data_IF_944299058388
#
_entry.id   IF_944299058388
#
_cell.length_a   1.000
_cell.length_b   1.000
_cell.length_c   1.000
_cell.angle_alpha   90.00
_cell.angle_beta   90.00
_cell.angle_gamma   90.00
#
_symmetry.space_group_name_H-M   'P 1'
#
loop_
_entity.id
_entity.type
_entity.pdbx_description
1 polymer ?
#
# COMPACT_ATOMS: atom_id res chain seq x y z
N UNK A 1 -32.70 6.87 29.23
CA UNK A 1 -31.25 7.21 29.96
C UNK A 1 -30.32 6.37 29.35
N UNK A 2 -30.71 5.16 29.30
CA UNK A 2 -29.29 3.37 28.54
C UNK A 2 -28.80 4.46 27.26
N UNK A 3 -29.34 5.26 26.43
CA UNK A 3 -29.02 4.99 25.23
C UNK A 3 -27.29 6.41 24.84
N UNK A 4 -27.25 6.78 25.90
CA UNK A 4 -26.38 7.59 25.95
C UNK A 4 -25.14 7.46 26.22
N UNK A 5 -24.82 6.61 26.54
CA UNK A 5 -23.73 5.52 26.91
C UNK A 5 -23.19 4.18 25.70
N UNK A 6 -23.94 3.59 25.06
CA UNK A 6 -23.51 2.97 24.55
C UNK A 6 -22.75 3.22 23.38
N UNK A 7 -23.24 4.75 22.67
CA UNK A 7 -22.52 5.15 21.46
C UNK A 7 -20.96 5.49 21.82
N UNK A 8 -20.50 6.33 22.66
CA UNK A 8 -19.10 6.74 22.84
C UNK A 8 -18.66 5.59 23.11
N UNK A 9 -19.40 4.39 24.00
CA UNK A 9 -18.34 3.14 24.41
C UNK A 9 -17.85 1.96 23.25
N UNK A 10 -18.73 2.07 22.28
CA UNK A 10 -18.66 1.25 20.99
C UNK A 10 -17.57 2.15 20.24
N UNK A 11 -17.93 3.60 19.69
CA UNK A 11 -16.75 4.46 19.40
C UNK A 11 -14.85 4.19 19.96
N UNK A 12 -15.14 3.89 21.21
CA UNK A 12 -14.08 4.36 21.85
C UNK A 12 -13.42 2.51 21.40
N UNK A 13 -14.09 1.45 21.42
CA UNK A 13 -13.60 0.26 21.60
C UNK A 13 -13.21 0.07 19.53
N UNK A 14 -13.96 0.85 18.85
CA UNK A 14 -13.40 0.15 17.70
C UNK A 14 -12.24 1.48 17.49
N UNK A 15 -12.12 2.32 17.72
CA UNK A 15 -10.85 3.50 17.60
C UNK A 15 -9.52 2.40 18.72
N UNK A 16 -9.74 2.00 19.78
CA UNK A 16 -9.06 1.21 20.42
C UNK A 16 -8.27 0.00 19.40
N UNK A 17 -9.49 -0.62 18.71
CA UNK A 17 -9.11 -1.95 18.44
C UNK A 17 -8.67 -1.96 16.78
N UNK A 18 -8.82 -0.80 16.74
CA UNK A 18 -7.81 -0.41 14.85
C UNK A 18 -6.83 0.17 15.13
N UNK A 19 -6.51 1.25 16.32
CA UNK A 19 -5.50 1.60 16.40
C UNK A 19 -4.29 0.55 16.82
N UNK A 20 -4.50 -0.39 17.67
CA UNK A 20 -3.58 -1.36 17.99
C UNK A 20 -3.64 -2.33 16.58
N UNK A 21 -4.01 -2.16 15.61
CA UNK A 21 -4.06 -3.12 14.21
C UNK A 21 -3.15 -2.29 13.44
N UNK A 22 -3.18 -1.17 12.92
CA UNK A 22 -2.54 0.32 12.14
C UNK A 22 -1.20 0.45 13.02
N UNK A 23 -0.70 -0.06 14.06
CA UNK A 23 0.48 0.07 14.62
C UNK A 23 1.04 -1.07 14.22
N UNK A 24 0.18 -1.74 13.89
CA UNK A 24 1.10 -3.63 13.42
C UNK A 24 1.34 -3.61 11.77
N UNK A 25 0.28 -2.65 10.94
CA UNK A 25 0.61 -3.51 9.52
C UNK A 25 1.06 -2.59 8.81
N UNK A 26 2.91 -1.11 9.18
CA UNK A 26 3.65 -1.08 8.34
C UNK A 26 3.12 -0.15 7.30
N UNK A 27 2.04 0.74 7.44
CA UNK A 27 1.38 1.91 6.56
C UNK A 27 2.64 2.78 6.42
N UNK A 28 2.51 2.66 4.76
CA UNK A 28 3.25 4.23 4.31
C UNK A 28 2.79 5.23 4.47
N UNK A 29 1.00 5.32 5.20
CA UNK A 29 1.00 6.62 5.70
C UNK A 29 1.31 7.32 6.80
N UNK A 30 0.98 8.31 7.07
CA UNK A 30 1.66 8.91 8.75
C UNK A 30 0.89 8.36 9.95
N UNK A 31 0.82 8.00 11.14
CA UNK A 31 0.09 7.19 11.75
C UNK A 31 -0.96 8.01 12.00
N UNK A 32 -0.95 9.45 11.81
CA UNK A 32 -2.14 9.85 12.40
C UNK A 32 -3.13 10.59 11.29
N UNK A 33 -2.96 10.60 9.94
CA UNK A 33 -4.07 10.69 8.78
C UNK A 33 -4.34 9.55 9.18
N UNK A 34 -4.12 8.39 9.17
CA UNK A 34 -4.74 6.94 9.12
C UNK A 34 -5.61 7.02 10.65
N UNK A 35 -5.10 7.59 11.38
CA UNK A 35 -5.99 7.51 12.87
C UNK A 35 -7.32 8.32 12.48
N UNK A 36 -6.89 9.64 12.03
CA UNK A 36 -8.10 10.92 11.81
C UNK A 36 -9.29 10.27 10.79
N UNK A 37 -8.38 9.53 9.76
CA UNK A 37 -9.20 8.86 8.35
C UNK A 37 -10.48 7.91 9.29
N UNK A 38 -9.92 6.69 10.04
CA UNK A 38 -10.53 5.67 11.03
C UNK A 38 -11.32 6.42 11.85
N UNK A 39 -11.55 7.17 12.32
CA UNK A 39 -11.66 8.04 13.38
C UNK A 39 -13.31 8.68 13.01
N UNK A 40 -12.79 9.41 11.99
CA UNK A 40 -13.97 10.12 11.30
C UNK A 40 -14.67 9.61 10.34
N UNK A 41 -14.53 9.14 10.50
CA UNK A 41 -15.46 7.43 9.39
C UNK A 41 -16.26 6.47 10.12
N UNK A 42 -15.48 5.79 10.78
CA UNK A 42 -16.08 5.19 12.02
C UNK A 42 -16.95 5.42 12.61
N UNK A 43 -16.44 6.79 13.58
CA UNK A 43 -17.21 7.94 14.35
C UNK A 43 -18.83 8.29 13.35
N UNK A 44 -18.36 8.72 12.16
CA UNK A 44 -19.23 9.05 11.13
C UNK A 44 -20.88 8.12 11.22
N UNK A 45 -20.17 6.84 10.53
CA UNK A 45 -21.32 5.99 10.61
C UNK A 45 -22.14 5.21 11.81
N UNK A 46 -21.37 4.80 12.89
CA UNK A 46 -21.65 4.70 14.22
C UNK A 46 -22.66 6.18 14.66
N UNK A 47 -22.41 7.53 14.63
CA UNK A 47 -23.24 8.29 14.51
C UNK A 47 -25.19 8.31 13.70
N UNK A 48 -24.35 8.37 12.47
CA UNK A 48 -25.63 7.85 11.40
C UNK A 48 -26.21 6.81 11.87
N UNK A 49 -26.05 5.60 12.93
CA UNK A 49 -26.52 4.46 12.95
C UNK A 49 -27.34 4.80 14.45
N UNK A 50 -26.89 5.58 15.28
CA UNK A 50 -27.84 6.21 16.28
C UNK A 50 -29.10 6.85 15.85
N UNK A 51 -28.62 7.52 14.88
CA UNK A 51 -29.77 8.69 14.58
C UNK A 51 -30.93 7.85 13.93
N UNK A 52 -30.30 6.56 12.72
CA UNK A 52 -31.45 6.00 12.36
C UNK A 52 -32.01 5.11 13.46
N UNK A 53 -31.54 4.87 14.64
CA UNK A 53 -31.87 3.77 15.94
C UNK A 53 -32.62 4.79 16.53
N UNK A 54 -32.95 6.19 16.84
CA UNK A 54 -33.60 6.93 17.70
C UNK A 54 -34.88 7.16 17.03
N UNK A 55 -34.76 7.77 15.53
CA UNK A 55 -35.80 8.35 14.80
C UNK A 55 -36.44 7.36 14.05
N UNK A 56 -36.17 5.94 13.27
CA UNK A 56 -36.69 5.02 12.65
C UNK A 56 -37.39 4.41 13.69
N UNK A 57 -38.37 3.14 13.13
CA UNK A 57 -38.56 1.55 13.05
C UNK A 57 -37.24 0.80 13.09
N UNK A 58 -36.82 0.39 14.45
CA UNK A 58 -35.64 -0.47 14.51
C UNK A 58 -35.66 -1.32 13.00
N UNK A 59 -36.65 -2.02 13.22
CA UNK A 59 -37.24 -2.97 11.88
C UNK A 59 -36.56 -2.54 10.31
N UNK A 60 -36.61 -1.49 10.47
CA UNK A 60 -36.62 -1.01 8.89
C UNK A 60 -35.03 -0.34 9.28
N UNK A 61 -34.64 0.29 10.40
CA UNK A 61 -33.29 1.31 10.52
C UNK A 61 -32.05 0.41 10.43
N UNK A 62 -31.59 -1.12 10.57
CA UNK A 62 -30.95 -1.79 10.56
C UNK A 62 -30.65 -2.25 9.31
N UNK A 63 -31.67 -3.02 8.37
CA UNK A 63 -31.52 -2.96 6.53
C UNK A 63 -30.79 -1.69 5.87
N UNK A 64 -31.62 -0.77 6.10
CA UNK A 64 -31.19 0.35 5.45
C UNK A 64 -29.96 1.06 5.79
N UNK A 65 -29.36 1.22 6.40
CA UNK A 65 -28.07 1.39 6.77
C UNK A 65 -26.87 0.65 6.67
N UNK A 66 -27.09 -0.59 6.58
CA UNK A 66 -26.40 -1.62 5.65
C UNK A 66 -26.52 -1.16 4.44
N UNK A 67 -28.02 -1.03 3.43
CA UNK A 67 -27.81 -0.83 1.91
C UNK A 67 -27.20 -0.05 1.68
N UNK A 68 -27.22 1.71 2.50
CA UNK A 68 -26.86 3.11 2.38
C UNK A 68 -25.76 2.84 2.64
N UNK A 69 -25.26 1.98 4.08
CA UNK A 69 -23.47 2.38 3.75
C UNK A 69 -22.71 1.30 3.07
N UNK A 70 -23.30 0.20 2.67
CA UNK A 70 -22.64 -0.48 1.38
C UNK A 70 -22.52 0.03 0.28
N UNK A 71 -23.75 0.93 -0.41
CA UNK A 71 -24.09 2.02 -1.35
C UNK A 71 -22.77 3.18 -1.40
N UNK A 72 -22.52 3.35 -0.01
CA UNK A 72 -22.01 4.96 0.20
C UNK A 72 -20.25 4.14 0.17
N UNK A 73 -19.90 2.77 0.59
CA UNK A 73 -18.61 2.32 0.58
C UNK A 73 -18.40 2.04 -1.14
N UNK A 74 -18.87 1.53 -1.50
CA UNK A 74 -19.08 1.03 -3.24
C UNK A 74 -19.16 1.68 -4.39
N UNK A 75 -20.95 2.42 -4.43
CA UNK A 75 -20.64 2.89 -5.83
C UNK A 75 -19.81 4.35 -6.10
N UNK A 76 -19.10 4.71 -5.01
CA UNK A 76 -18.25 6.31 -5.70
C UNK A 76 -17.09 5.48 -6.28
N UNK A 77 -16.16 4.32 -6.02
CA UNK A 77 -15.32 3.88 -6.69
C UNK A 77 -15.63 3.11 -8.05
N UNK A 78 -17.33 3.14 -8.45
CA UNK A 78 -17.58 2.37 -9.42
C UNK A 78 -18.48 3.80 -10.55
N UNK A 79 -18.56 4.70 -9.80
CA UNK A 79 -19.06 5.97 -10.87
C UNK A 79 -18.07 7.15 -11.25
N UNK A 80 -18.87 7.63 -12.48
CA UNK A 80 -17.90 8.99 -13.01
C UNK A 80 -19.24 9.98 -13.09
N UNK A 81 -18.75 11.06 -12.18
CA UNK A 81 -17.37 11.91 -12.03
C UNK A 81 -16.36 11.22 -10.84
N UNK A 82 -14.88 11.47 -10.95
CA UNK A 82 -14.00 10.71 -10.24
C UNK A 82 -14.27 11.58 -8.18
N UNK A 83 -14.80 12.86 -8.32
CA UNK A 83 -14.47 13.65 -7.02
C UNK A 83 -15.42 13.01 -6.23
N UNK A 84 -16.28 12.28 -6.22
CA UNK A 84 -17.31 11.45 -5.72
C UNK A 84 -16.98 10.56 -4.70
N UNK A 85 -15.52 9.98 -5.30
CA UNK A 85 -14.85 8.98 -4.70
C UNK A 85 -14.45 9.61 -3.33
N UNK A 86 -13.59 10.81 -4.01
CA UNK A 86 -12.53 11.24 -2.52
C UNK A 86 -13.74 11.80 -1.59
N UNK A 87 -15.15 11.68 -1.22
CA UNK A 87 -15.55 12.69 -0.57
C UNK A 87 -15.94 11.30 0.72
N UNK A 88 -15.89 9.90 0.72
CA UNK A 88 -16.04 9.02 1.46
C UNK A 88 -15.04 8.82 2.27
N UNK A 89 -14.49 9.57 2.59
CA UNK A 89 -13.01 9.18 3.24
C UNK A 89 -12.46 8.11 3.09
N UNK A 90 -12.55 7.09 2.16
CA UNK A 90 -11.89 6.00 1.80
C UNK A 90 -10.95 6.57 0.47
N UNK A 91 -9.02 5.56 1.11
CA UNK A 91 -8.12 6.37 0.36
C UNK A 91 -8.00 5.25 -0.74
N UNK A 92 -8.80 4.32 -0.59
CA UNK A 92 -8.62 2.67 -1.89
C UNK A 92 -7.84 3.45 -2.83
N UNK A 93 -6.87 2.38 -3.03
CA UNK A 93 -5.86 2.54 -4.01
C UNK A 93 -4.59 3.27 -3.71
N UNK A 94 -4.62 4.69 -2.98
CA UNK A 94 -3.62 5.03 -2.30
C UNK A 94 -2.96 4.27 -1.25
N UNK A 95 -1.16 4.07 -1.08
CA UNK A 95 -1.20 5.09 -1.52
C UNK A 95 0.45 3.63 -2.40
N UNK A 96 0.97 3.83 -3.65
CA UNK A 96 2.05 3.84 -4.24
C UNK A 96 3.20 3.94 -3.84
N UNK A 97 4.89 3.85 -3.57
CA UNK A 97 5.75 4.52 -2.98
C UNK A 97 6.32 6.11 -3.49
N UNK A 98 5.92 6.13 -5.13
CA UNK A 98 6.45 6.98 -5.66
C UNK A 98 5.22 8.38 -5.29
N UNK A 99 4.25 7.91 -4.71
CA UNK A 99 3.04 8.78 -4.40
C UNK A 99 2.81 9.69 -2.87
N UNK A 100 2.29 10.13 -2.63
CA UNK A 100 1.94 10.60 -1.04
C UNK A 100 0.31 10.88 -1.34
N UNK A 101 -0.08 10.71 0.05
CA UNK A 101 -1.59 11.21 -0.06
C UNK A 101 -1.77 12.64 -0.56
N UNK A 102 -2.67 12.78 -1.06
CA UNK A 102 -3.25 14.22 -1.28
C UNK A 102 -3.87 15.14 -0.71
N UNK A 103 -3.19 15.60 0.32
CA UNK A 103 -3.98 16.89 1.72
C UNK A 103 -5.28 17.58 1.25
N UNK A 104 -5.72 17.67 -0.30
CA UNK A 104 -6.78 17.68 -0.90
C UNK A 104 -8.35 17.06 -0.57
N UNK A 105 -7.59 15.54 -1.05
CA UNK A 105 -8.16 14.29 -0.77
C UNK A 105 -9.00 14.08 0.72
N UNK A 106 -7.65 13.83 1.42
CA UNK A 106 -7.43 13.83 2.69
C UNK A 106 -8.83 14.70 3.25
N UNK A 107 -8.52 15.88 2.90
CA UNK A 107 -9.05 16.86 4.04
C UNK A 107 -10.96 16.97 3.61
N UNK A 108 -10.74 16.48 2.20
CA UNK A 108 -12.59 16.39 1.30
C UNK A 108 -13.28 15.31 2.23
N UNK A 109 -12.90 14.23 2.37
CA UNK A 109 -13.51 13.16 2.64
C UNK A 109 -13.80 12.96 4.08
N UNK A 110 -12.58 13.24 4.87
CA UNK A 110 -12.59 14.04 6.52
C UNK A 110 -13.32 15.02 6.80
N UNK A 111 -13.64 16.21 6.51
CA UNK A 111 -14.67 17.45 6.50
C UNK A 111 -15.61 16.58 6.46
N UNK A 112 -16.25 16.12 5.16
CA UNK A 112 -17.53 15.27 5.19
C UNK A 112 -17.94 14.47 5.93
N UNK A 113 -17.10 13.62 5.84
CA UNK A 113 -17.33 12.38 7.52
C UNK A 113 -18.11 13.51 8.45
N UNK A 114 -17.37 14.16 9.18
CA UNK A 114 -17.23 15.02 10.15
C UNK A 114 -18.80 16.17 9.98
N UNK A 115 -18.74 16.14 8.74
CA UNK A 115 -20.47 16.96 8.97
C UNK A 115 -21.64 16.14 8.45
N UNK A 116 -21.29 14.67 8.23
CA UNK A 116 -22.35 13.98 7.97
C UNK A 116 -22.29 13.57 9.79
N UNK A 117 -21.35 13.38 10.30
CA UNK A 117 -21.42 12.86 12.13
C UNK A 117 -22.10 14.04 12.82
N UNK A 118 -21.87 15.01 12.63
CA UNK A 118 -22.11 16.68 13.52
C UNK A 118 -23.87 16.51 13.13
N UNK A 119 -24.46 16.55 11.02
CA UNK A 119 -25.45 16.37 11.27
C UNK A 119 -26.48 15.04 11.84
N UNK A 120 -25.62 13.93 11.74
CA UNK A 120 -26.45 12.99 12.79
C UNK A 120 -26.45 13.63 14.21
N UNK A 121 -25.82 14.02 14.92
CA UNK A 121 -25.53 14.32 16.56
C UNK A 121 -26.61 15.34 16.49
N UNK A 122 -26.18 16.19 15.61
CA UNK A 122 -27.76 17.63 15.46
C UNK A 122 -29.38 16.74 15.69
N UNK A 123 -29.38 15.32 15.12
CA UNK A 123 -31.00 15.30 14.96
C UNK A 123 -31.19 14.19 16.07
N UNK A 124 -29.88 13.65 16.44
CA UNK A 124 -30.38 12.65 17.58
C UNK A 124 -30.81 13.77 18.80
N UNK A 125 -30.09 14.48 18.94
CA UNK A 125 -29.94 16.04 20.21
C UNK A 125 -31.13 16.77 20.21
N UNK A 126 -31.71 16.84 19.05
CA UNK A 126 -32.88 18.34 19.24
C UNK A 126 -34.13 17.19 18.22
N UNK A 127 -34.51 15.59 19.57
CA UNK A 127 -35.93 14.78 19.14
C UNK A 127 -36.20 15.40 20.69
N UNK A 128 -37.69 16.11 19.99
CA UNK A 128 -38.50 16.57 20.92
C UNK A 128 -38.38 17.92 20.78
N UNK A 129 -37.61 18.65 20.13
CA UNK A 129 -37.68 20.17 20.25
C UNK A 129 -39.14 20.93 19.10
N UNK A 130 -39.24 21.95 20.06
CA UNK A 130 -40.41 22.54 18.91
C UNK A 130 -39.60 22.85 17.74
N UNK A 131 -38.55 23.57 17.82
CA UNK A 131 -37.70 23.93 16.50
C UNK A 131 -36.82 22.71 15.46
N UNK A 132 -37.64 21.96 15.95
CA UNK A 132 -36.98 20.65 14.77
C UNK A 132 -36.82 20.75 13.17
N UNK A 133 -37.78 21.41 12.75
CA UNK A 133 -37.60 21.83 11.31
C UNK A 133 -36.74 22.33 10.93
N UNK A 134 -36.23 23.67 11.82
CA UNK A 134 -35.02 24.58 11.34
C UNK A 134 -33.70 23.65 11.73
N UNK A 135 -33.64 22.80 12.39
CA UNK A 135 -32.09 21.83 12.88
C UNK A 135 -32.12 20.94 11.76
N UNK A 136 -33.59 20.39 11.65
CA UNK A 136 -33.17 18.78 10.21
C UNK A 136 -32.97 19.86 9.04
N UNK A 137 -33.30 21.15 8.66
CA UNK A 137 -32.64 21.85 7.34
C UNK A 137 -30.88 22.38 7.46
N UNK A 138 -30.70 22.73 8.84
CA UNK A 138 -29.15 22.27 9.28
C UNK A 138 -28.37 21.42 8.97
N UNK A 139 -28.90 20.15 9.20
CA UNK A 139 -28.33 18.86 9.54
C UNK A 139 -28.42 18.48 7.74
N UNK A 140 -29.38 18.72 6.99
CA UNK A 140 -29.25 18.73 5.36
C UNK A 140 -28.19 19.54 4.88
N UNK A 141 -28.23 21.18 5.18
CA UNK A 141 -27.18 22.13 4.49
C UNK A 141 -25.49 21.57 4.74
N UNK A 142 -25.41 21.42 6.19
CA UNK A 142 -23.96 20.37 6.35
C UNK A 142 -23.45 19.80 5.37
N UNK A 143 -23.95 18.99 5.47
CA UNK A 143 -23.39 18.01 4.71
C UNK A 143 -23.30 18.19 3.08
N UNK A 144 -24.35 18.96 3.02
CA UNK A 144 -24.13 18.93 1.54
C UNK A 144 -23.34 20.38 1.00
N UNK A 145 -23.25 21.78 1.86
CA UNK A 145 -22.00 22.36 1.77
C UNK A 145 -20.95 22.02 1.73
N UNK A 146 -20.28 21.06 2.87
CA UNK A 146 -19.35 20.14 2.87
C UNK A 146 -18.78 19.14 1.50
N UNK A 147 -19.99 18.34 1.06
CA UNK A 147 -20.01 17.96 -0.24
C UNK A 147 -19.62 18.48 -1.43
N UNK A 148 -20.66 19.94 -1.22
CA UNK A 148 -20.00 20.56 -2.61
C UNK A 148 -18.77 21.12 -2.48
N UNK A 149 -18.11 21.87 -1.26
CA UNK A 149 -16.90 22.16 -1.09
C UNK A 149 -15.58 21.60 -1.81
N UNK A 150 -15.99 19.88 -1.19
CA UNK A 150 -14.86 18.96 -1.40
C UNK A 150 -15.05 18.43 -2.88
N UNK A 151 -16.36 18.82 -3.68
CA UNK A 151 -16.65 18.22 -4.89
C UNK A 151 -16.12 19.11 -5.80
N UNK A 152 -15.77 20.72 -5.18
CA UNK A 152 -15.17 21.26 -6.09
C UNK A 152 -13.65 21.68 -5.92
N UNK A 153 -13.23 21.30 -4.57
CA UNK A 153 -11.73 21.20 -4.18
C UNK A 153 -10.80 20.04 -4.76
N UNK A 154 -11.66 18.94 -5.14
CA UNK A 154 -11.28 17.83 -5.79
C UNK A 154 -11.71 17.98 -7.66
N UNK A 155 -12.14 18.36 -8.34
CA UNK A 155 -12.49 18.58 -9.54
C UNK A 155 -11.33 17.61 -10.57
N UNK A 156 -10.48 18.13 -10.18
CA UNK A 156 -9.16 17.87 -11.15
C UNK A 156 -8.43 16.92 -10.61
N UNK A 157 -8.69 16.18 -9.31
CA UNK A 157 -7.86 14.70 -8.95
C UNK A 157 -8.37 13.81 -9.85
N UNK A 158 -7.31 13.00 -9.94
CA UNK A 158 -7.36 11.68 -11.05
C UNK A 158 -8.11 10.87 -10.14
N UNK A 159 -8.11 9.42 -10.73
CA UNK A 159 -9.44 8.36 -10.19
C UNK A 159 -8.39 7.94 -9.09
N UNK A 160 -6.83 8.16 -8.65
CA UNK A 160 -6.21 7.72 -7.63
C UNK A 160 -6.68 8.82 -6.49
N UNK A 161 -6.54 8.55 -5.07
CA UNK A 161 -6.34 9.69 -4.10
C UNK A 161 -5.09 10.50 -4.00
N UNK A 162 -3.98 9.72 -4.27
CA UNK A 162 -2.59 10.04 -4.28
C UNK A 162 -2.18 11.38 -5.20
N UNK A 163 -1.00 11.84 -5.24
CA UNK A 163 -0.55 12.67 -5.52
C UNK A 163 1.12 12.32 -5.77
N UNK A 164 1.97 12.33 -6.65
CA UNK A 164 3.62 12.31 -6.84
C UNK A 164 4.44 13.22 -5.79
N UNK A 165 5.16 12.19 -4.78
CA UNK A 165 5.94 12.56 -3.79
C UNK A 165 6.52 14.07 -4.25
N UNK A 166 6.87 14.91 -3.22
CA UNK A 166 7.13 16.00 -3.63
C UNK A 166 8.67 16.29 -3.08
N UNK A 167 8.73 15.23 -2.17
CA UNK A 167 10.02 15.43 -1.42
C UNK A 167 10.85 14.56 -2.14
N UNK A 168 12.51 14.99 -2.53
CA UNK A 168 13.71 14.29 -3.12
C UNK A 168 13.98 12.94 -2.59
N UNK A 169 14.45 12.11 -2.81
CA UNK A 169 15.61 11.51 -2.85
C UNK A 169 16.63 11.72 -2.31
N UNK A 170 17.20 11.16 -1.03
CA UNK A 170 18.40 11.08 -0.93
C UNK A 170 19.23 9.88 -1.43
N UNK A 171 20.47 10.46 -1.79
CA UNK A 171 21.28 9.49 -2.80
C UNK A 171 22.96 9.40 -2.01
N UNK A 172 23.10 8.09 -1.25
CA UNK A 172 24.34 7.76 -0.76
C UNK A 172 25.04 6.62 -1.69
N UNK A 173 26.38 6.52 -1.49
CA UNK A 173 27.15 6.05 -2.48
C UNK A 173 28.27 5.20 -1.16
N UNK A 174 28.69 4.07 -1.90
CA UNK A 174 29.67 3.25 -1.03
C UNK A 174 30.15 2.13 -2.17
N UNK A 175 31.22 2.21 -1.93
CA UNK A 175 31.98 0.12 -2.44
C UNK A 175 31.37 0.45 -4.34
N UNK A 176 31.58 1.39 -4.95
CA UNK A 176 31.06 1.55 -6.36
C UNK A 176 29.53 1.28 -6.54
N UNK A 177 28.73 1.29 -5.57
CA UNK A 177 27.02 1.25 -5.45
C UNK A 177 26.59 2.46 -5.30
N UNK A 178 25.48 3.31 -5.74
CA UNK A 178 25.04 4.57 -5.53
C UNK A 178 23.63 3.97 -5.09
N UNK A 179 22.93 4.22 -3.91
CA UNK A 179 21.38 4.33 -3.43
C UNK A 179 20.47 4.99 -3.36
N UNK A 180 19.71 5.25 -3.88
CA UNK A 180 18.71 6.42 -3.36
C UNK A 180 17.46 6.28 -3.10
N UNK A 181 17.16 6.75 -1.53
CA UNK A 181 15.91 6.07 -0.92
C UNK A 181 15.49 7.42 -0.20
N UNK A 182 13.85 7.07 -0.13
CA UNK A 182 13.56 8.04 0.77
C UNK A 182 14.13 8.74 1.97
N UNK A 183 13.78 10.01 2.44
CA UNK A 183 14.37 10.38 3.57
C UNK A 183 14.20 9.95 5.10
N UNK A 184 13.50 9.23 5.03
CA UNK A 184 12.82 8.04 6.19
C UNK A 184 13.55 6.67 6.30
N UNK A 185 14.43 6.72 5.09
CA UNK A 185 15.24 5.28 5.21
C UNK A 185 16.73 6.16 5.21
N UNK A 186 16.57 7.06 4.80
CA UNK A 186 18.39 7.58 5.21
C UNK A 186 18.94 7.82 6.20
N UNK A 187 17.63 7.87 7.24
CA UNK A 187 18.28 8.23 8.62
C UNK A 187 18.82 7.08 9.29
N UNK A 188 18.96 5.41 8.51
CA UNK A 188 19.24 4.62 8.90
C UNK A 188 20.52 3.68 8.17
N UNK A 189 20.95 5.38 7.65
CA UNK A 189 22.35 4.55 6.39
C UNK A 189 22.97 3.81 6.14
N UNK A 190 23.99 3.71 7.89
CA UNK A 190 24.97 2.75 7.90
C UNK A 190 24.35 1.13 7.80
N UNK A 191 22.79 1.06 8.58
CA UNK A 191 22.38 -0.39 8.30
C UNK A 191 22.16 -0.50 6.48
N UNK A 192 21.45 -0.02 5.74
CA UNK A 192 21.16 -0.44 4.38
C UNK A 192 22.09 -0.27 3.41
N UNK A 193 23.43 0.89 3.35
CA UNK A 193 24.38 0.50 3.01
C UNK A 193 25.67 -0.59 3.22
N UNK A 194 25.54 -1.35 4.49
CA UNK A 194 26.89 -2.11 4.59
C UNK A 194 25.34 -3.47 4.27
N UNK A 195 24.47 -3.79 4.46
CA UNK A 195 24.12 -4.49 3.79
C UNK A 195 23.64 -4.76 1.99
N UNK A 196 23.93 -3.69 1.39
CA UNK A 196 23.93 -3.57 0.25
C UNK A 196 25.37 -4.04 -0.58
N UNK A 197 26.19 -3.97 0.24
CA UNK A 197 27.42 -4.09 0.03
C UNK A 197 27.91 -5.24 0.63
N UNK A 198 26.96 -6.29 1.66
CA UNK A 198 27.29 -7.37 1.65
C UNK A 198 27.06 -8.31 0.75
N UNK A 199 25.48 -7.77 0.05
CA UNK A 199 24.59 -8.72 -0.69
C UNK A 199 25.36 -8.60 -1.85
N UNK A 200 25.87 -7.60 -2.19
CA UNK A 200 26.74 -7.35 -3.88
C UNK A 200 28.42 -8.02 -3.60
N UNK A 201 28.68 -8.26 -2.64
CA UNK A 201 30.32 -8.70 -2.36
C UNK A 201 29.53 -10.31 -2.46
N UNK A 202 28.69 -10.98 -2.19
CA UNK A 202 27.94 -12.17 -1.83
C UNK A 202 27.77 -12.69 -3.18
N UNK A 203 27.05 -12.23 -4.26
CA UNK A 203 26.69 -12.22 -5.79
C UNK A 203 28.03 -12.37 -6.67
N UNK A 204 28.51 -11.23 -6.21
CA UNK A 204 29.98 -11.19 -6.77
C UNK A 204 31.10 -12.07 -6.81
N UNK A 205 30.64 -12.71 -5.66
CA UNK A 205 31.43 -14.28 -5.60
C UNK A 205 30.92 -15.56 -5.74
N UNK A 206 29.54 -15.33 -6.13
CA UNK A 206 29.07 -16.25 -7.07
C UNK A 206 29.12 -15.96 -8.62
N UNK A 207 29.50 -15.27 -9.11
CA UNK A 207 29.55 -15.12 -10.36
C UNK A 207 28.36 -13.82 -10.98
N UNK A 208 27.51 -12.84 -10.23
CA UNK A 208 26.48 -12.31 -10.17
C UNK A 208 26.92 -11.03 -10.47
N UNK A 209 26.91 -9.96 -11.43
CA UNK A 209 27.05 -8.51 -11.56
C UNK A 209 26.21 -7.60 -10.90
N UNK A 210 25.85 -7.46 -9.90
CA UNK A 210 24.85 -6.69 -9.93
C UNK A 210 24.79 -5.23 -9.89
N UNK A 211 23.63 -4.05 -10.40
CA UNK A 211 23.50 -3.16 -10.74
C UNK A 211 23.93 -1.65 -10.21
N UNK A 212 25.00 -0.97 -10.34
CA UNK A 212 25.59 -0.36 -9.78
C UNK A 212 24.86 0.72 -8.74
N UNK A 213 23.42 0.51 -9.32
CA UNK A 213 22.42 2.44 -9.12
C UNK A 213 20.98 1.66 -8.68
N UNK A 214 20.63 1.74 -7.47
CA UNK A 214 19.40 1.45 -6.76
C UNK A 214 18.95 2.24 -6.63
N UNK A 215 17.47 2.63 -6.81
CA UNK A 215 16.72 3.84 -6.48
C UNK A 215 15.43 3.53 -6.12
N UNK A 216 14.59 4.04 -5.01
CA UNK A 216 12.83 3.98 -4.60
C UNK A 216 12.22 4.42 -5.90
N UNK A 217 12.63 4.67 -6.28
CA UNK A 217 11.55 5.16 -7.78
C UNK A 217 12.00 5.16 -9.47
N UNK A 218 12.09 4.49 -10.42
CA UNK A 218 12.56 4.36 -11.48
C UNK A 218 12.48 5.57 -12.12
N UNK A 219 13.32 6.65 -12.97
CA UNK A 219 13.02 7.32 -13.65
C UNK A 219 13.86 7.45 -15.09
N UNK A 220 14.88 6.12 -15.08
CA UNK A 220 15.05 5.47 -16.67
C UNK A 220 14.91 3.66 -16.41
N UNK A 221 14.32 3.47 -17.67
CA UNK A 221 14.66 2.00 -17.91
C UNK A 221 15.78 0.91 -17.62
N UNK A 222 16.76 1.95 -17.33
CA UNK A 222 18.08 1.10 -16.71
C UNK A 222 18.60 1.25 -15.13
N UNK A 223 17.18 1.72 -14.73
CA UNK A 223 17.25 1.66 -12.90
C UNK A 223 16.22 0.49 -12.23
N UNK A 224 17.22 0.17 -11.19
CA UNK A 224 17.09 -0.84 -10.85
C UNK A 224 16.19 0.02 -8.89
N UNK A 225 14.58 -0.30 -9.35
CA UNK A 225 13.94 0.01 -7.96
C UNK A 225 13.44 -1.06 -7.77
N UNK A 226 13.67 -0.18 -5.82
CA UNK A 226 14.21 -1.10 -4.97
C UNK A 226 13.52 -0.73 -3.82
N UNK A 227 12.69 -1.39 -2.88
CA UNK A 227 11.76 -1.35 -1.85
C UNK A 227 11.83 -1.63 0.05
N UNK A 228 12.11 -0.72 0.42
CA UNK A 228 12.02 -0.01 1.77
C UNK A 228 11.28 0.07 3.03
N UNK A 229 10.97 -0.31 3.64
CA UNK A 229 10.46 0.36 4.47
C UNK A 229 11.01 0.91 5.67
N UNK A 230 10.87 1.87 6.44
CA UNK A 230 11.78 2.25 7.99
C UNK A 230 11.59 1.39 8.50
N UNK A 231 12.84 1.20 9.47
CA UNK A 231 13.14 -0.21 10.36
C UNK A 231 13.27 -1.54 9.74
N UNK A 232 13.17 -1.62 8.72
CA UNK A 232 12.85 -2.63 7.87
C UNK A 232 14.20 -4.01 8.64
N UNK A 233 13.77 -5.22 8.89
CA UNK A 233 15.11 -6.28 9.40
C UNK A 233 15.95 -6.57 8.07
N UNK A 234 16.84 -6.63 8.28
CA UNK A 234 18.09 -7.08 7.47
C UNK A 234 17.78 -8.41 6.19
N UNK A 235 16.44 -9.44 6.87
CA UNK A 235 16.06 -10.49 5.92
C UNK A 235 15.27 -9.43 4.49
N UNK A 236 14.42 -8.53 5.14
CA UNK A 236 13.61 -7.61 4.13
C UNK A 236 14.54 -6.97 3.26
N UNK A 237 15.45 -6.39 3.46
CA UNK A 237 16.49 -5.50 2.68
C UNK A 237 17.12 -6.75 1.64
N UNK A 238 17.38 -8.00 2.63
CA UNK A 238 18.40 -8.75 1.20
C UNK A 238 17.00 -9.04 0.41
N UNK A 239 15.95 -9.78 0.77
CA UNK A 239 14.60 -9.69 -0.19
C UNK A 239 14.50 -8.76 -0.89
N UNK A 240 14.21 -7.43 -0.56
CA UNK A 240 13.83 -6.14 -1.60
C UNK A 240 14.63 -6.11 -3.18
N UNK A 241 16.28 -6.27 -2.46
CA UNK A 241 17.64 -5.82 -3.24
C UNK A 241 17.23 -7.17 -4.60
N UNK A 242 16.87 -8.42 -3.85
CA UNK A 242 16.89 -9.55 -4.63
C UNK A 242 15.27 -9.48 -5.72
N UNK A 243 14.14 -9.33 -5.20
CA UNK A 243 13.38 -8.71 -5.98
C UNK A 243 13.28 -7.68 -7.00
N UNK A 244 14.18 -6.70 -6.36
CA UNK A 244 14.66 -5.54 -7.28
C UNK A 244 15.17 -5.83 -8.78
N UNK A 245 16.01 -6.45 -8.38
CA UNK A 245 16.98 -7.49 -9.55
C UNK A 245 16.10 -8.17 -10.54
N UNK A 246 15.16 -9.32 -9.89
CA UNK A 246 14.41 -10.09 -10.46
C UNK A 246 13.72 -9.39 -11.53
N UNK A 247 12.92 -8.70 -10.96
CA UNK A 247 11.96 -7.70 -11.59
C UNK A 247 12.58 -6.77 -12.82
N UNK A 248 13.63 -6.16 -12.68
CA UNK A 248 14.32 -5.43 -13.68
C UNK A 248 14.80 -6.25 -14.89
N UNK A 249 14.63 -7.72 -14.70
CA UNK A 249 14.77 -8.65 -15.89
C UNK A 249 14.03 -8.20 -17.17
N UNK A 250 14.31 -8.24 -18.59
CA UNK A 250 13.72 -7.80 -19.12
C UNK A 250 12.53 -9.10 -19.29
N UNK A 251 11.53 -8.83 -19.30
CA UNK A 251 10.73 -9.60 -19.04
C UNK A 251 9.82 -9.38 -21.22
N UNK A 252 9.93 -10.53 -21.97
CA UNK A 252 8.96 -11.02 -23.34
C UNK A 252 7.79 -10.27 -23.46
N UNK A 253 7.69 -9.21 -24.14
CA UNK A 253 6.88 -8.64 -24.17
C UNK A 253 4.98 -9.86 -24.76
N UNK A 254 5.54 -10.74 -24.94
CA UNK A 254 4.73 -11.58 -25.95
C UNK A 254 3.99 -12.51 -24.58
N UNK A 255 4.61 -12.81 -23.92
CA UNK A 255 4.28 -14.14 -22.94
C UNK A 255 5.10 -13.13 -21.27
N UNK A 256 4.26 -12.75 -20.73
CA UNK A 256 4.58 -12.04 -18.88
C UNK A 256 4.83 -14.00 -18.07
N UNK A 257 3.56 -14.75 -18.24
CA UNK A 257 3.52 -15.32 -17.21
C UNK A 257 4.34 -16.59 -17.58
N UNK A 258 4.96 -16.51 -19.11
CA UNK A 258 5.52 -17.60 -19.50
C UNK A 258 6.97 -17.78 -18.66
N UNK A 259 7.54 -16.45 -18.09
CA UNK A 259 8.79 -16.79 -17.47
C UNK A 259 9.26 -16.67 -16.47
N UNK A 260 8.02 -16.64 -15.46
CA UNK A 260 7.85 -17.06 -13.88
C UNK A 260 8.11 -18.21 -13.48
N UNK A 261 8.74 -19.18 -13.79
CA UNK A 261 9.38 -20.33 -14.09
C UNK A 261 10.86 -20.21 -14.01
N UNK A 262 11.19 -18.91 -14.16
CA UNK A 262 12.53 -18.99 -14.59
C UNK A 262 13.12 -17.78 -13.63
N UNK A 263 11.85 -17.02 -12.81
CA UNK A 263 12.45 -16.04 -11.98
C UNK A 263 12.28 -16.42 -11.02
N UNK A 264 11.52 -17.49 -10.96
CA UNK A 264 11.59 -18.03 -9.33
C UNK A 264 12.58 -19.01 -8.80
N UNK A 265 13.28 -19.44 -9.41
CA UNK A 265 14.66 -20.13 -9.24
C UNK A 265 16.18 -18.97 -9.07
N UNK A 266 15.72 -18.50 -10.01
CA UNK A 266 16.88 -16.83 -10.12
C UNK A 266 16.94 -16.62 -8.63
N UNK A 267 15.32 -16.17 -8.09
CA UNK A 267 15.24 -15.41 -7.17
C UNK A 267 15.96 -16.21 -5.78
N UNK A 268 15.47 -17.25 -6.02
CA UNK A 268 15.72 -18.32 -4.68
C UNK A 268 16.92 -18.40 -4.83
N UNK A 269 17.60 -18.38 -5.53
CA UNK A 269 19.20 -18.34 -5.52
C UNK A 269 19.91 -17.47 -5.01
N UNK A 270 19.68 -16.45 -5.51
CA UNK A 270 20.17 -14.68 -5.36
C UNK A 270 20.03 -14.80 -3.87
N UNK A 271 18.43 -15.40 -3.44
CA UNK A 271 18.31 -14.79 -2.15
C UNK A 271 19.24 -15.82 -0.78
N UNK A 272 19.00 -17.02 -1.10
CA UNK A 272 20.63 -17.87 -0.53
C UNK A 272 21.50 -17.77 -0.73
N UNK A 273 22.13 -17.17 -1.90
CA UNK A 273 23.79 -16.08 -2.13
C UNK A 273 23.92 -15.05 -1.13
N UNK A 274 23.18 -14.70 -1.21
CA UNK A 274 22.36 -13.53 -0.09
C UNK A 274 22.29 -13.50 1.66
N UNK A 275 22.26 -14.83 1.54
CA UNK A 275 22.44 -15.44 3.49
C UNK A 275 21.09 -16.10 3.89
N UNK A 276 20.47 -15.35 2.96
CA UNK A 276 18.64 -16.08 3.51
C UNK A 276 18.45 -17.33 3.48
N UNK A 277 18.38 -17.53 4.77
CA UNK A 277 17.16 -18.96 4.38
C UNK A 277 15.95 -19.30 3.82
N UNK A 278 15.90 -18.99 2.84
CA UNK A 278 14.47 -19.15 1.74
C UNK A 278 14.37 -20.32 1.34
N UNK A 279 12.66 -20.79 1.08
CA UNK A 279 12.33 -21.62 0.69
C UNK A 279 11.03 -20.81 -0.02
N UNK A 280 10.57 -21.62 -1.11
CA UNK A 280 9.56 -21.87 -2.03
C UNK A 280 8.45 -22.37 -2.00
N UNK A 281 7.52 -22.49 -2.46
CA UNK A 281 5.93 -23.23 -2.44
C UNK A 281 6.11 -24.12 -3.74
N UNK A 282 6.51 -22.87 -4.52
CA UNK A 282 6.58 -23.55 -6.48
C UNK A 282 7.03 -24.87 -6.33
N UNK A 283 6.72 -25.89 -7.12
CA UNK A 283 6.99 -27.20 -6.97
C UNK A 283 8.45 -27.28 -8.22
N UNK A 284 9.33 -27.70 -7.13
CA UNK A 284 10.49 -28.58 -8.03
C UNK A 284 11.46 -27.04 -7.90
N UNK A 285 11.12 -25.99 -7.53
CA UNK A 285 12.01 -25.11 -7.93
C UNK A 285 12.63 -24.88 -6.19
N UNK A 286 12.53 -25.63 -5.45
CA UNK A 286 13.54 -25.72 -4.30
C UNK A 286 14.65 -26.85 -4.77
N UNK A 287 14.31 -28.15 -5.28
CA UNK A 287 15.16 -29.09 -5.56
C UNK A 287 16.25 -28.62 -6.82
N UNK A 288 15.60 -27.82 -7.53
CA UNK A 288 16.45 -27.30 -8.83
C UNK A 288 17.51 -26.24 -8.28
N UNK A 289 17.36 -25.21 -7.38
CA UNK A 289 18.35 -24.62 -7.10
C UNK A 289 19.25 -25.40 -5.86
N UNK A 290 18.59 -26.09 -5.09
CA UNK A 290 20.05 -27.56 -4.37
C UNK A 290 20.60 -27.99 -5.50
N UNK A 291 20.22 -28.40 -6.82
CA UNK A 291 20.90 -29.14 -7.62
C UNK A 291 21.80 -28.20 -8.38
N UNK A 292 21.63 -26.97 -8.44
CA UNK A 292 22.29 -25.80 -8.85
C UNK A 292 23.39 -25.49 -7.79
N UNK A 293 22.91 -25.38 -6.32
CA UNK A 293 24.42 -25.23 -5.48
C UNK A 293 25.04 -25.95 -5.01
N UNK A 294 24.61 -27.31 -5.73
CA UNK A 294 25.69 -28.40 -5.05
C UNK A 294 26.42 -28.57 -6.81
N UNK A 295 27.04 -27.93 -7.80
CA UNK A 295 27.79 -27.45 -8.92
C UNK A 295 28.80 -26.55 -8.46
N UNK A 296 29.50 -26.65 -8.84
CA UNK A 296 30.89 -25.86 -8.61
C UNK A 296 30.50 -23.95 -9.10
N UNK A 297 30.87 -23.04 -8.68
CA UNK A 297 30.96 -21.93 -8.46
C UNK A 297 30.66 -21.45 -9.83
N UNK A 298 31.53 -21.69 -11.21
CA UNK A 298 31.68 -21.70 -12.63
C UNK A 298 30.53 -21.90 -13.04
N UNK A 299 30.06 -23.59 -12.71
CA UNK A 299 29.21 -23.70 -13.68
C UNK A 299 27.26 -23.27 -12.83
N UNK A 300 27.08 -22.35 -11.35
CA UNK A 300 26.82 -21.90 -11.43
C UNK A 300 26.31 -20.38 -12.11
N UNK A 301 27.41 -19.77 -12.22
CA UNK A 301 27.68 -18.68 -12.80
C UNK A 301 27.06 -18.74 -14.36
N UNK A 302 27.95 -20.19 -14.88
CA UNK A 302 27.51 -20.36 -16.49
C UNK A 302 25.53 -20.94 -16.42
N UNK A 303 25.12 -21.35 -15.42
CA UNK A 303 23.31 -21.75 -15.82
C UNK A 303 23.02 -20.47 -15.20
N UNK A 304 23.23 -19.07 -14.71
CA UNK A 304 22.99 -17.84 -14.49
C UNK A 304 22.93 -17.30 -15.73
N UNK A 305 24.00 -17.20 -16.01
CA UNK A 305 24.34 -16.36 -17.35
C UNK A 305 23.76 -16.88 -18.50
N UNK A 306 23.47 -18.17 -18.79
CA UNK A 306 22.71 -18.69 -19.75
C UNK A 306 21.37 -18.56 -19.53
N UNK A 307 20.32 -18.30 -18.18
CA UNK A 307 19.39 -17.70 -18.18
C UNK A 307 19.27 -16.92 -18.24
N UNK A 308 19.16 -15.97 -17.51
CA UNK A 308 19.49 -14.31 -18.36
C UNK A 308 19.72 -13.96 -19.55
N UNK A 309 20.46 -14.73 -20.04
CA UNK A 309 20.46 -14.31 -21.53
C UNK A 309 19.03 -14.90 -22.54
N UNK A 310 18.44 -16.25 -22.27
CA UNK A 310 17.38 -16.53 -22.52
C UNK A 310 16.37 -15.65 -22.03
N UNK A 311 16.06 -15.31 -21.08
CA UNK A 311 14.81 -14.24 -20.89
C UNK A 311 15.49 -13.23 -21.34
N UNK A 312 16.46 -12.49 -21.47
CA UNK A 312 16.81 -11.17 -22.50
C UNK A 312 16.69 -11.42 -24.23
N UNK A 313 16.68 -12.60 -24.71
CA UNK A 313 16.42 -13.05 -26.09
C UNK A 313 15.12 -13.37 -26.30
N UNK A 314 14.14 -13.90 -25.17
CA UNK A 314 12.87 -14.08 -25.38
C UNK A 314 13.16 -15.88 -26.12
N UNK A 315 13.82 -16.66 -25.58
CA UNK A 315 14.25 -18.25 -25.70
C UNK A 315 13.60 -18.73 -24.78
N UNK A 316 13.84 -20.27 -24.93
CA UNK A 316 13.36 -21.27 -23.89
C UNK A 316 14.08 -21.05 -22.83
N UNK A 317 13.16 -21.20 -21.38
CA UNK A 317 13.53 -21.24 -19.87
C UNK A 317 12.32 -21.91 -19.72
N UNK A 318 11.94 -23.84 -19.91
CA UNK A 318 11.36 -24.46 -19.48
C UNK A 318 12.86 -24.84 -18.54
N UNK A 319 12.10 -25.66 -17.43
CA UNK A 319 12.74 -26.17 -16.38
C UNK A 319 13.81 -27.14 -16.99
N UNK A 320 13.63 -28.03 -17.98
CA UNK A 320 14.69 -28.75 -18.80
C UNK A 320 15.69 -28.08 -19.50
N UNK A 321 15.08 -26.47 -20.26
CA UNK A 321 15.97 -25.79 -20.73
C UNK A 321 17.32 -25.47 -19.55
N UNK A 322 16.90 -24.98 -18.31
CA UNK A 322 17.80 -25.16 -17.27
C UNK A 322 18.04 -25.59 -16.16
N UNK A 323 18.36 -26.91 -16.37
CA UNK A 323 19.24 -28.00 -16.22
C UNK A 323 20.76 -27.43 -15.85
N UNK A 324 21.28 -27.92 -15.17
CA UNK A 324 22.96 -27.06 -15.12
C UNK A 324 23.71 -28.14 -15.32
#
# INVERSE_FOLDING_TARGET
MIGNVIGPATILVSIIAYGAGAFHSGSLLPPWEVAVGVISTVGCFALIGGAFGCLARRAISVPLMLVVGYLWMVMPGAVQPYWIRNLNGSWIGCCGIESELSATVFWAGTIQNLAIALAALVLITTVGNQRRAIWISIAIIIPLAAAFIGAASTSDVGPTADVERSTPLVCSSSDEVTYCTWPEISDDDGNVAAIIASVRTDWKRAGFDSPGTYRAITTSPSEVVFMIIPDAPDIDIRQSLTNAVVNHLPVCAENPSGYAPALDPIELWLLRRSGVNANTDVPGVTELVQRIEQKSPAKQAAWLDRTLNAIANCGDVSPEAMEP
#
